data_IF_855048882926
#
_entry.id   IF_855048882926
#
_cell.length_a   1.000
_cell.length_b   1.000
_cell.length_c   1.000
_cell.angle_alpha   90.00
_cell.angle_beta   90.00
_cell.angle_gamma   90.00
#
_symmetry.space_group_name_H-M   'P 1'
#
loop_
_entity.id
_entity.type
_entity.pdbx_description
1 polymer ?
#
# COMPACT_ATOMS: atom_id res chain seq x y z
N UNK A 1 68.82 -17.33 57.06
CA UNK A 1 68.06 -16.24 56.82
C UNK A 1 66.63 -16.52 57.10
N UNK A 2 66.31 -15.11 57.74
CA UNK A 2 64.86 -14.46 57.14
C UNK A 2 63.64 -15.45 57.80
N UNK A 3 62.80 -14.81 58.78
CA UNK A 3 61.29 -14.62 58.39
C UNK A 3 61.05 -13.13 58.13
N UNK A 4 59.94 -12.61 57.38
CA UNK A 4 58.65 -13.21 57.62
C UNK A 4 57.70 -12.86 56.85
N UNK A 5 56.53 -12.15 56.53
CA UNK A 5 55.11 -12.25 57.36
C UNK A 5 54.09 -12.24 56.10
N UNK A 6 53.03 -12.17 57.16
CA UNK A 6 51.77 -12.16 56.10
C UNK A 6 51.51 -10.98 54.75
N UNK A 7 50.63 -11.72 53.85
CA UNK A 7 49.50 -10.89 53.33
C UNK A 7 48.84 -11.21 52.72
N UNK A 8 47.29 -10.44 52.73
CA UNK A 8 46.58 -10.61 52.35
C UNK A 8 46.04 -9.76 50.84
N UNK A 9 44.90 -11.18 50.64
CA UNK A 9 44.51 -10.19 49.18
C UNK A 9 44.30 -11.50 47.75
N UNK A 10 43.17 -11.63 47.09
CA UNK A 10 42.45 -10.77 46.67
C UNK A 10 41.40 -11.70 45.77
N UNK A 11 39.65 -11.90 45.97
CA UNK A 11 39.09 -12.15 45.54
C UNK A 11 39.30 -12.61 44.03
N UNK A 12 38.57 -13.98 43.50
CA UNK A 12 38.05 -14.10 42.23
C UNK A 12 36.51 -15.26 42.16
N UNK A 13 35.11 -15.06 42.36
CA UNK A 13 34.26 -15.56 42.07
C UNK A 13 33.80 -16.07 40.50
N UNK A 14 33.24 -17.53 40.86
CA UNK A 14 32.93 -18.32 39.50
C UNK A 14 32.63 -17.21 38.49
N UNK A 15 32.95 -17.86 37.25
CA UNK A 15 32.81 -17.05 35.53
C UNK A 15 31.08 -17.03 35.37
N UNK A 16 31.19 -15.89 35.14
CA UNK A 16 30.17 -15.57 33.77
C UNK A 16 28.60 -15.36 33.72
N UNK A 17 28.19 -14.37 33.58
CA UNK A 17 26.79 -14.10 32.64
C UNK A 17 25.16 -14.28 33.93
N UNK A 18 25.89 -13.24 34.95
CA UNK A 18 24.04 -12.46 34.75
C UNK A 18 23.64 -11.66 33.73
N UNK A 19 22.81 -12.15 32.79
CA UNK A 19 21.82 -11.03 32.63
C UNK A 19 20.66 -11.25 32.58
N UNK A 20 19.78 -11.07 34.10
CA UNK A 20 18.10 -11.21 33.76
C UNK A 20 17.65 -9.62 33.48
N UNK A 21 17.18 -9.69 32.11
CA UNK A 21 16.03 -8.69 32.09
C UNK A 21 15.32 -9.59 30.93
N UNK A 22 13.69 -10.07 31.31
CA UNK A 22 12.39 -9.33 31.06
C UNK A 22 11.98 -9.78 29.83
N UNK A 23 10.91 -11.19 29.90
CA UNK A 23 9.45 -10.86 29.57
C UNK A 23 9.60 -9.47 28.30
N UNK A 24 9.20 -10.49 27.05
CA UNK A 24 7.91 -9.60 26.13
C UNK A 24 7.67 -8.48 25.71
N UNK A 25 8.17 -8.45 24.38
CA UNK A 25 7.27 -8.03 23.05
C UNK A 25 7.69 -8.38 21.65
N UNK A 26 6.37 -9.07 21.23
CA UNK A 26 6.69 -9.43 19.37
C UNK A 26 6.12 -8.09 18.93
N UNK A 27 7.03 -7.58 18.40
CA UNK A 27 6.44 -6.62 17.15
C UNK A 27 7.90 -6.69 16.53
N UNK A 28 6.99 -7.78 15.26
CA UNK A 28 7.06 -8.30 14.52
C UNK A 28 7.07 -7.29 13.19
N UNK A 29 8.77 -6.44 12.89
CA UNK A 29 8.83 -5.46 11.56
C UNK A 29 9.49 -6.42 10.62
N UNK A 30 8.44 -7.57 9.92
CA UNK A 30 8.85 -8.20 8.28
C UNK A 30 8.21 -6.89 7.56
N UNK A 31 8.94 -5.67 7.88
CA UNK A 31 8.73 -4.81 6.58
C UNK A 31 9.11 -5.25 5.45
N UNK A 32 8.08 -6.06 4.86
CA UNK A 32 7.80 -5.93 3.46
C UNK A 32 8.68 -6.40 2.22
N UNK A 33 9.01 -7.88 2.50
CA UNK A 33 9.76 -8.80 0.86
C UNK A 33 8.88 -9.22 0.67
N UNK A 34 7.65 -8.82 -0.17
CA UNK A 34 6.77 -9.34 -1.16
C UNK A 34 5.92 -8.30 -1.55
N UNK A 35 5.97 -8.45 -2.54
CA UNK A 35 5.61 -7.96 -3.69
C UNK A 35 6.09 -6.51 -4.70
N UNK A 36 7.05 -6.41 -5.19
CA UNK A 36 7.40 -5.65 -6.09
C UNK A 36 6.44 -6.56 -7.53
N UNK A 37 5.48 -7.10 -7.91
CA UNK A 37 4.67 -7.42 -8.58
C UNK A 37 3.72 -6.19 -9.34
N UNK A 38 4.43 -4.94 -9.66
CA UNK A 38 3.57 -4.07 -10.74
C UNK A 38 2.92 -4.82 -11.72
N UNK A 39 1.77 -5.62 -11.39
CA UNK A 39 1.21 -6.28 -12.60
C UNK A 39 0.70 -5.46 -13.46
N UNK A 40 1.23 -5.68 -14.88
CA UNK A 40 1.97 -4.71 -16.18
C UNK A 40 -0.19 -5.37 -16.63
N UNK A 41 -0.52 -6.31 -16.02
CA UNK A 41 -1.96 -6.90 -16.31
C UNK A 41 -3.08 -5.11 -16.93
N UNK A 42 -2.95 -4.34 -16.03
CA UNK A 42 -3.46 -2.70 -16.21
C UNK A 42 -3.08 -1.98 -17.68
N UNK A 43 -1.52 -2.29 -17.91
CA UNK A 43 -0.86 -1.81 -19.53
C UNK A 43 -1.35 -3.27 -20.22
N UNK A 44 -1.51 -3.89 -20.07
CA UNK A 44 -1.90 -5.11 -20.90
C UNK A 44 -3.66 -5.32 -20.78
N UNK A 45 -4.28 -4.51 -20.94
CA UNK A 45 -5.87 -4.48 -20.53
C UNK A 45 -5.93 -4.49 -22.13
N UNK A 46 -6.49 -5.84 -22.97
CA UNK A 46 -6.99 -6.00 -24.31
C UNK A 46 -8.30 -4.98 -24.40
N UNK A 47 -7.86 -5.01 -25.82
CA UNK A 47 -9.21 -4.26 -26.25
C UNK A 47 -10.16 -4.89 -26.62
N UNK A 48 -10.55 -5.33 -25.77
CA UNK A 48 -11.96 -5.95 -25.94
C UNK A 48 -12.96 -5.00 -26.01
N UNK A 49 -13.86 -4.77 -27.09
CA UNK A 49 -15.01 -4.03 -27.40
C UNK A 49 -16.12 -3.56 -26.00
N UNK A 50 -15.45 -4.17 -24.86
CA UNK A 50 -16.36 -3.14 -23.92
C UNK A 50 -16.23 -1.38 -23.55
N UNK A 51 -17.33 -1.36 -22.78
CA UNK A 51 -17.62 0.61 -22.60
C UNK A 51 -17.41 0.34 -21.16
N UNK A 52 -16.53 0.96 -20.89
CA UNK A 52 -16.06 1.43 -19.65
C UNK A 52 -16.72 2.65 -18.89
N UNK A 53 -17.11 2.95 -17.74
CA UNK A 53 -17.27 4.03 -17.65
C UNK A 53 -16.03 4.70 -16.81
N UNK A 54 -16.30 6.06 -16.90
CA UNK A 54 -14.91 6.62 -15.98
C UNK A 54 -15.42 6.93 -14.35
N UNK A 55 -14.45 6.73 -14.02
CA UNK A 55 -14.86 6.75 -12.37
C UNK A 55 -15.08 8.10 -11.86
N UNK A 56 -14.81 9.04 -12.31
CA UNK A 56 -15.07 10.32 -12.10
C UNK A 56 -16.34 11.10 -12.39
N UNK A 57 -16.89 10.43 -13.67
CA UNK A 57 -18.15 11.13 -14.50
C UNK A 57 -19.04 10.02 -15.29
N UNK A 58 -20.25 10.28 -15.60
CA UNK A 58 -21.05 9.75 -16.15
C UNK A 58 -20.42 9.11 -17.89
N UNK A 59 -19.93 9.57 -17.86
CA UNK A 59 -18.78 9.67 -19.52
C UNK A 59 -18.38 7.73 -19.60
N UNK A 60 -18.77 7.33 -20.71
CA UNK A 60 -18.53 6.05 -21.06
C UNK A 60 -17.69 5.86 -22.15
N UNK A 61 -16.48 5.03 -22.10
CA UNK A 61 -15.87 5.15 -23.33
C UNK A 61 -15.45 3.99 -23.58
N UNK A 62 -14.96 3.33 -24.69
CA UNK A 62 -14.21 2.37 -25.45
C UNK A 62 -13.14 2.54 -26.58
N UNK A 63 -11.81 1.80 -26.30
CA UNK A 63 -11.93 0.75 -25.55
C UNK A 63 -11.74 0.93 -23.88
N UNK A 64 -11.93 0.26 -23.05
CA UNK A 64 -11.58 0.57 -21.42
C UNK A 64 -10.47 1.09 -20.94
N UNK A 65 -9.19 1.16 -21.69
CA UNK A 65 -7.94 1.78 -22.02
C UNK A 65 -8.14 3.67 -22.37
N UNK A 66 -9.04 3.62 -22.98
CA UNK A 66 -9.42 5.16 -22.96
C UNK A 66 -9.57 5.70 -21.92
N UNK A 67 -10.59 5.21 -21.02
CA UNK A 67 -11.06 5.52 -20.14
C UNK A 67 -9.97 6.59 -18.58
N UNK A 68 -8.48 5.62 -18.95
CA UNK A 68 -7.46 6.28 -17.91
C UNK A 68 -7.06 7.66 -18.74
N UNK A 69 -7.00 7.90 -20.15
CA UNK A 69 -6.62 8.53 -20.71
C UNK A 69 -7.92 9.94 -20.58
N UNK A 70 -9.22 9.56 -20.48
CA UNK A 70 -9.97 10.26 -20.52
C UNK A 70 -9.57 11.20 -18.71
N UNK A 71 -9.71 10.09 -18.16
CA UNK A 71 -9.18 10.86 -16.63
C UNK A 71 -8.19 11.52 -16.62
N UNK A 72 -6.43 11.45 -16.95
CA UNK A 72 -5.70 11.97 -17.23
C UNK A 72 -5.90 13.38 -17.88
N UNK A 73 -7.26 13.41 -19.17
CA UNK A 73 -7.11 14.87 -20.16
C UNK A 73 -8.23 15.34 -19.13
N UNK A 74 -9.38 14.75 -18.62
CA UNK A 74 -10.70 15.54 -18.27
C UNK A 74 -10.59 15.92 -16.48
N UNK A 75 -9.84 14.82 -16.17
CA UNK A 75 -9.79 15.04 -15.17
C UNK A 75 -8.56 15.37 -13.96
N UNK A 76 -7.43 15.66 -15.00
CA UNK A 76 -5.96 15.45 -14.08
C UNK A 76 -5.47 14.85 -13.46
N UNK A 77 -6.17 13.44 -13.69
CA UNK A 77 -5.78 12.12 -12.59
C UNK A 77 -5.00 11.33 -13.54
N UNK A 78 -4.28 10.70 -13.20
CA UNK A 78 -3.18 9.64 -13.59
C UNK A 78 -3.42 8.49 -12.74
N UNK A 79 -3.73 7.36 -13.58
CA UNK A 79 -3.96 6.19 -12.42
C UNK A 79 -2.70 5.29 -12.33
N UNK A 80 -2.14 5.51 -13.55
CA UNK A 80 -0.78 4.90 -13.08
C UNK A 80 0.19 4.95 -12.73
N UNK A 81 0.13 6.84 -12.51
CA UNK A 81 1.33 7.30 -11.45
C UNK A 81 0.53 6.93 -10.20
N UNK A 82 -0.04 7.03 -9.47
CA UNK A 82 -0.99 6.90 -8.42
C UNK A 82 -0.45 5.44 -7.93
N UNK A 83 -0.80 4.68 -8.66
CA UNK A 83 -1.03 3.10 -8.99
C UNK A 83 0.83 3.11 -8.36
N UNK A 84 1.31 3.20 -9.50
CA UNK A 84 3.07 3.38 -9.18
C UNK A 84 3.62 3.99 -7.41
N UNK A 85 3.30 5.18 -7.36
CA UNK A 85 3.76 5.72 -6.42
C UNK A 85 2.97 5.40 -5.23
N UNK A 86 2.24 4.57 -4.97
CA UNK A 86 1.08 4.07 -3.83
C UNK A 86 1.73 2.55 -3.45
N UNK A 87 2.44 2.05 -4.39
CA UNK A 87 2.65 0.67 -4.80
C UNK A 87 1.48 -0.28 -4.97
N UNK A 88 0.51 0.09 -5.45
CA UNK A 88 -0.30 -0.71 -5.45
C UNK A 88 -0.53 -2.22 -6.06
N UNK A 89 -0.75 -3.63 -5.72
CA UNK A 89 -1.05 -4.89 -6.53
C UNK A 89 -2.18 -4.33 -7.00
N UNK A 90 -3.11 -5.84 -7.96
CA UNK A 90 -3.86 -5.33 -9.13
C UNK A 90 -5.32 -5.51 -7.61
N UNK A 91 -5.08 -6.08 -6.58
CA UNK A 91 -6.52 -5.71 -5.80
C UNK A 91 -6.21 -4.33 -4.94
N UNK A 92 -5.54 -3.30 -5.16
CA UNK A 92 -4.96 -2.26 -4.64
C UNK A 92 -5.38 -1.35 -5.77
N UNK A 93 -5.40 -1.58 -6.64
CA UNK A 93 -6.22 -0.75 -8.05
C UNK A 93 -7.18 -0.83 -8.27
N UNK A 94 -7.88 -2.05 -8.00
CA UNK A 94 -9.24 -1.84 -7.90
C UNK A 94 -9.74 -1.36 -6.68
N UNK A 95 -9.31 -1.40 -5.75
CA UNK A 95 -9.54 -0.16 -4.32
C UNK A 95 -9.47 1.14 -4.51
N UNK A 96 -8.31 1.43 -5.40
CA UNK A 96 -8.30 2.51 -6.25
C UNK A 96 -9.55 3.25 -7.04
N UNK A 97 -9.89 2.29 -7.95
CA UNK A 97 -11.38 2.54 -8.80
C UNK A 97 -11.96 3.08 -8.09
N UNK A 98 -12.43 1.96 -7.05
CA UNK A 98 -14.07 2.17 -6.20
C UNK A 98 -13.92 3.70 -4.96
N UNK A 99 -12.54 3.51 -4.62
CA UNK A 99 -12.65 4.95 -3.84
C UNK A 99 -12.86 6.28 -4.66
N UNK A 100 -12.12 6.24 -5.54
CA UNK A 100 -12.22 7.18 -6.64
C UNK A 100 -13.72 7.65 -7.18
N UNK A 101 -14.91 6.36 -7.89
CA UNK A 101 -16.04 6.16 -7.70
C UNK A 101 -17.02 6.77 -6.57
N UNK A 102 -16.88 6.46 -5.63
CA UNK A 102 -17.33 6.35 -4.46
C UNK A 102 -16.98 8.06 -4.17
N UNK A 103 -15.85 8.63 -4.02
CA UNK A 103 -15.70 10.50 -3.74
C UNK A 103 -16.47 11.02 -4.76
N UNK A 104 -16.25 10.54 -6.14
CA UNK A 104 -16.85 11.33 -7.01
C UNK A 104 -18.59 11.49 -6.91
N UNK A 105 -19.08 10.65 -6.87
CA UNK A 105 -20.71 10.05 -6.53
C UNK A 105 -20.76 10.93 -5.19
N UNK A 106 -20.31 11.04 -4.03
CA UNK A 106 -20.13 11.81 -2.91
C UNK A 106 -19.84 13.77 -3.72
N UNK A 107 -19.59 13.74 -4.66
CA UNK A 107 -19.22 15.27 -5.25
C UNK A 107 -17.98 15.70 -4.77
N UNK A 108 -17.32 14.87 -4.40
CA UNK A 108 -16.03 15.22 -3.82
C UNK A 108 -14.87 15.12 -5.19
N UNK A 109 -13.97 16.64 -5.38
CA UNK A 109 -13.10 16.86 -6.56
C UNK A 109 -11.73 16.01 -5.83
N UNK A 110 -11.52 15.10 -6.76
CA UNK A 110 -10.06 14.12 -6.56
C UNK A 110 -8.88 14.34 -6.81
N UNK A 111 -8.02 15.00 -6.44
CA UNK A 111 -6.67 15.11 -7.01
C UNK A 111 -5.28 14.20 -7.08
N UNK A 112 -4.74 13.77 -8.00
CA UNK A 112 -3.99 12.70 -7.81
C UNK A 112 -3.00 12.59 -6.75
N UNK A 113 -2.01 13.68 -7.03
CA UNK A 113 -1.64 14.09 -5.09
C UNK A 113 -2.14 14.15 -4.04
N UNK A 114 -3.67 14.67 -4.00
CA UNK A 114 -4.47 14.59 -2.55
C UNK A 114 -4.16 12.89 -2.67
N UNK A 115 -4.93 12.16 -3.51
CA UNK A 115 -5.30 10.55 -3.29
C UNK A 115 -3.66 10.08 -3.12
N UNK A 116 -2.53 10.36 -3.70
CA UNK A 116 -0.91 9.50 -2.91
C UNK A 116 -1.23 9.78 -1.51
N UNK A 117 -1.16 11.26 -1.03
CA UNK A 117 -1.23 11.75 0.49
C UNK A 117 -1.87 10.93 1.65
N UNK A 118 -3.48 10.58 0.95
CA UNK A 118 -4.10 9.96 1.83
C UNK A 118 -3.78 8.96 1.56
N UNK A 119 -3.47 7.98 0.48
CA UNK A 119 -3.39 6.56 0.46
C UNK A 119 -2.16 6.42 1.07
N UNK A 120 -0.81 7.24 1.08
CA UNK A 120 -0.09 6.72 2.16
C UNK A 120 -0.01 6.84 3.51
N UNK A 121 -1.23 7.49 4.07
CA UNK A 121 -1.91 7.77 5.57
C UNK A 121 -3.15 6.93 5.91
N UNK A 122 -3.91 6.65 4.74
CA UNK A 122 -5.28 6.29 4.88
C UNK A 122 -5.42 5.01 4.94
N UNK A 123 -6.26 4.48 5.73
CA UNK A 123 -6.71 2.93 5.72
C UNK A 123 -7.49 2.38 4.95
N UNK A 124 -7.74 2.69 3.96
CA UNK A 124 -8.67 2.67 2.99
C UNK A 124 -7.69 2.04 2.00
N UNK A 125 -6.60 1.86 1.41
CA UNK A 125 -5.60 1.23 0.54
C UNK A 125 -5.59 0.14 0.86
N UNK A 126 -6.74 -0.83 2.37
CA UNK A 126 -6.23 -1.75 3.22
C UNK A 126 -8.27 -1.76 3.38
N UNK A 127 -8.84 -1.43 2.79
CA UNK A 127 -10.35 -1.80 3.54
C UNK A 127 -10.89 -2.75 2.20
N UNK A 128 -11.54 -3.42 2.54
CA UNK A 128 -12.21 -4.54 1.77
C UNK A 128 -13.66 -4.05 0.96
N UNK A 129 -13.95 -2.80 2.21
CA UNK A 129 -14.78 -2.60 1.50
C UNK A 129 -14.94 -2.06 0.32
N UNK A 130 -14.05 -1.47 -0.13
CA UNK A 130 -13.52 -1.14 -1.52
C UNK A 130 -13.21 -1.84 -2.44
N UNK A 131 -13.12 -2.98 -2.24
CA UNK A 131 -12.90 -4.49 -2.92
C UNK A 131 -14.41 -4.60 -3.84
N UNK A 132 -15.68 -4.41 -3.40
CA UNK A 132 -17.29 -4.18 -3.68
C UNK A 132 -17.29 -3.75 -4.27
N UNK A 133 -17.96 -4.01 -6.06
CA UNK A 133 -17.84 -3.47 -7.14
C UNK A 133 -18.88 -1.69 -6.80
N UNK A 134 -18.67 -0.77 -7.11
CA UNK A 134 -19.51 0.44 -7.14
C UNK A 134 -20.81 0.18 -7.93
N UNK A 135 -20.10 -0.37 -9.06
CA UNK A 135 -21.09 -0.18 -10.27
C UNK A 135 -21.11 -2.05 -10.88
N UNK A 136 -22.39 -2.17 -10.74
CA UNK A 136 -22.86 -3.48 -11.40
C UNK A 136 -21.88 -3.48 -12.83
N UNK A 137 -21.17 -4.87 -12.97
CA UNK A 137 -20.98 -4.90 -14.74
C UNK A 137 -19.57 -3.94 -14.84
N UNK A 138 -18.53 -3.92 -13.84
CA UNK A 138 -17.80 -2.78 -13.95
C UNK A 138 -16.58 -3.21 -15.32
N UNK A 139 -16.64 -2.59 -16.17
CA UNK A 139 -15.78 -2.92 -17.23
C UNK A 139 -13.92 -2.74 -16.79
N UNK A 140 -13.90 -1.78 -15.68
CA UNK A 140 -12.28 -1.32 -15.21
C UNK A 140 -11.84 -2.38 -14.23
N UNK A 141 -12.72 -3.41 -14.08
CA UNK A 141 -12.42 -4.37 -12.65
C UNK A 141 -12.25 -5.79 -13.37
N UNK A 142 -12.16 -6.24 -14.32
CA UNK A 142 -12.43 -7.37 -14.78
C UNK A 142 -11.35 -7.82 -16.59
#
# INVERSE_FOLDING_TARGET
>A
MTYPPYMYGSASRPKDWEVASSIGDAERDLHSEFGEEVDDRWDDWEEEEAEAQCPFCPERVSPPTAAFEHCRTAHNFDFKLVRKTLGLDFYGSIRLINYVRTKSKEGTILDGNAVISDGKKASWIKDDAYLVPVLEDDALLY
#
